data_IF_062718164797
#
_entry.id   IF_062718164797
#
_cell.length_a   1.000
_cell.length_b   1.000
_cell.length_c   1.000
_cell.angle_alpha   90.00
_cell.angle_beta   90.00
_cell.angle_gamma   90.00
#
_symmetry.space_group_name_H-M   'P 1'
#
loop_
_entity.id
_entity.type
_entity.pdbx_description
1 polymer ?
#
# COMPACT_ATOMS: atom_id res chain seq x y z
N UNK A 1 -14.66 -18.03 18.22
CA UNK A 1 -12.99 -16.97 18.35
C UNK A 1 -11.97 -17.80 17.22
N UNK A 2 -12.29 -18.89 17.31
CA UNK A 2 -11.69 -19.76 16.16
C UNK A 2 -11.66 -19.01 14.86
N UNK A 3 -13.36 -19.17 14.02
CA UNK A 3 -14.08 -18.16 13.11
C UNK A 3 -13.46 -17.59 12.39
N UNK A 4 -13.25 -16.66 13.36
CA UNK A 4 -12.50 -14.93 13.02
C UNK A 4 -11.31 -14.71 12.26
N UNK A 5 -10.19 -15.71 13.47
CA UNK A 5 -9.16 -15.78 12.47
C UNK A 5 -8.85 -16.59 11.56
N UNK A 6 -9.69 -17.35 11.38
CA UNK A 6 -9.53 -18.09 9.87
C UNK A 6 -10.14 -17.62 8.95
N UNK A 7 -10.92 -16.49 8.65
CA UNK A 7 -11.62 -15.88 7.87
C UNK A 7 -10.62 -14.50 7.52
N UNK A 8 -10.31 -13.84 8.40
CA UNK A 8 -8.97 -13.17 8.49
C UNK A 8 -8.07 -13.34 7.38
N UNK A 9 -7.37 -14.95 8.01
CA UNK A 9 -6.38 -15.63 7.32
C UNK A 9 -6.61 -15.23 5.78
N UNK A 10 -7.58 -15.81 5.30
CA UNK A 10 -8.07 -16.05 3.84
C UNK A 10 -8.29 -14.88 3.39
N UNK A 11 -8.90 -14.10 4.07
CA UNK A 11 -9.06 -12.59 2.97
C UNK A 11 -6.97 -11.70 2.98
N UNK A 12 -6.56 -12.16 4.32
CA UNK A 12 -5.06 -11.71 4.11
C UNK A 12 -4.42 -12.55 2.58
N UNK A 13 -4.36 -13.80 2.63
CA UNK A 13 -3.85 -14.48 1.30
C UNK A 13 -4.73 -13.93 0.12
N UNK A 14 -6.09 -13.67 -0.23
CA UNK A 14 -6.81 -13.36 -0.77
C UNK A 14 -6.32 -12.01 -1.56
N UNK A 15 -5.79 -10.98 -0.68
CA UNK A 15 -5.16 -9.33 -1.05
C UNK A 15 -3.88 -9.75 -1.63
N UNK A 16 -3.47 -10.99 -1.01
CA UNK A 16 -1.94 -10.81 -1.32
C UNK A 16 -1.57 -11.65 -2.52
N UNK A 17 -2.72 -12.79 -2.90
CA UNK A 17 -2.50 -13.61 -4.07
C UNK A 17 -3.21 -12.75 -5.72
N UNK A 18 -3.92 -11.32 -5.31
CA UNK A 18 -4.09 -10.94 -6.05
C UNK A 18 -3.02 -9.88 -6.34
N UNK A 19 -2.60 -9.16 -5.55
CA UNK A 19 -0.98 -8.35 -5.60
C UNK A 19 -0.25 -9.02 -6.34
N UNK A 20 0.09 -10.82 -5.98
CA UNK A 20 1.24 -11.69 -6.74
C UNK A 20 1.16 -11.39 -8.00
N UNK A 21 -0.50 -12.21 -8.70
CA UNK A 21 -0.92 -11.83 -9.91
C UNK A 21 -0.30 -10.59 -10.64
N UNK A 22 -0.75 -9.62 -9.94
CA UNK A 22 -0.81 -7.91 -11.00
C UNK A 22 0.63 -8.67 -11.14
N UNK A 23 1.95 -8.76 -9.77
CA UNK A 23 3.32 -8.39 -10.04
C UNK A 23 3.97 -9.32 -10.68
N UNK A 24 3.21 -10.58 -10.92
CA UNK A 24 3.93 -11.99 -11.71
C UNK A 24 3.71 -11.24 -13.03
N UNK A 25 2.40 -10.87 -13.56
CA UNK A 25 1.81 -10.54 -14.89
C UNK A 25 2.66 -9.13 -15.27
N UNK A 26 3.18 -8.31 -14.13
CA UNK A 26 4.18 -7.03 -14.83
C UNK A 26 5.62 -7.29 -14.64
N UNK A 27 6.41 -8.12 -14.14
CA UNK A 27 7.95 -8.62 -14.15
C UNK A 27 8.15 -9.31 -15.24
N UNK A 28 7.00 -10.56 -15.76
CA UNK A 28 7.32 -11.31 -16.68
C UNK A 28 7.41 -11.09 -17.88
N UNK A 29 7.18 -9.46 -18.10
CA UNK A 29 6.98 -8.48 -19.31
C UNK A 29 8.57 -8.18 -19.30
N UNK A 30 9.48 -8.32 -19.01
CA UNK A 30 10.78 -7.70 -18.50
C UNK A 30 10.69 -6.46 -19.02
N UNK A 31 9.65 -5.32 -19.54
CA UNK A 31 9.84 -4.03 -20.45
C UNK A 31 10.34 -3.10 -19.38
N UNK A 32 11.22 -1.75 -20.29
CA UNK A 32 11.61 -0.93 -19.13
C UNK A 32 10.68 -0.21 -18.52
N UNK A 33 9.33 0.01 -18.99
CA UNK A 33 8.35 1.02 -18.82
C UNK A 33 7.07 0.01 -18.35
N UNK A 34 7.57 -0.92 -17.30
CA UNK A 34 6.99 -1.94 -16.18
C UNK A 34 5.21 -1.87 -16.09
N UNK A 35 4.98 0.01 -15.69
CA UNK A 35 3.44 0.60 -15.81
C UNK A 35 2.96 0.71 -16.75
N UNK A 36 3.31 1.03 -17.85
CA UNK A 36 2.80 1.56 -19.02
C UNK A 36 1.74 0.43 -19.98
N UNK A 37 1.87 -0.71 -19.56
CA UNK A 37 1.22 -1.70 -20.18
C UNK A 37 -0.24 -2.38 -19.75
N UNK A 38 -1.34 -2.40 -20.29
CA UNK A 38 -2.08 -2.81 -19.65
C UNK A 38 -2.57 -2.19 -18.07
N UNK A 39 -2.98 -1.18 -18.12
CA UNK A 39 -3.18 -0.41 -17.39
C UNK A 39 -2.60 -1.08 -15.57
N UNK A 40 -0.89 -1.95 -15.83
CA UNK A 40 -0.58 -2.32 -14.55
C UNK A 40 -0.49 -1.82 -13.33
N UNK A 41 -0.30 -0.43 -13.46
CA UNK A 41 0.21 0.55 -12.70
C UNK A 41 -0.66 0.21 -11.69
N UNK A 42 -2.41 0.99 -12.51
CA UNK A 42 -3.76 0.85 -11.98
C UNK A 42 -3.89 -0.32 -11.60
N UNK A 43 -3.82 -1.70 -11.83
CA UNK A 43 -4.12 -2.87 -11.26
C UNK A 43 -3.36 -2.84 -9.61
N UNK A 44 -1.85 -2.70 -9.80
CA UNK A 44 -1.28 -2.39 -8.73
C UNK A 44 -1.55 -1.68 -7.57
N UNK A 45 -2.17 -0.52 -8.00
CA UNK A 45 -2.22 0.94 -6.91
C UNK A 45 -3.88 0.35 -6.56
N UNK A 46 -4.58 -0.35 -7.13
CA UNK A 46 -6.15 -0.89 -6.97
C UNK A 46 -5.60 -2.00 -6.26
N UNK A 47 -4.57 -2.91 -5.99
CA UNK A 47 -4.63 -3.89 -5.25
C UNK A 47 -3.72 -3.47 -3.72
N UNK A 48 -3.16 -2.60 -3.97
CA UNK A 48 -2.70 -2.05 -2.57
C UNK A 48 -3.13 -1.29 -1.86
N UNK A 49 -3.93 -0.28 -2.47
CA UNK A 49 -5.28 0.08 -1.98
C UNK A 49 -6.11 -0.56 -1.40
N UNK A 50 -6.63 -2.19 -1.70
CA UNK A 50 -7.18 -2.69 -0.87
C UNK A 50 -6.22 -3.38 0.36
N UNK A 51 -5.31 -3.63 -0.10
CA UNK A 51 -4.31 -3.74 1.39
C UNK A 51 -4.53 -3.18 2.65
N UNK A 52 -4.28 -1.45 1.94
CA UNK A 52 -4.18 -0.25 3.48
C UNK A 52 -5.31 0.04 3.84
N UNK A 53 -6.64 -0.54 2.92
CA UNK A 53 -7.95 -0.33 3.51
C UNK A 53 -8.47 -1.07 4.79
N UNK A 54 -7.57 -2.42 4.47
CA UNK A 54 -8.22 -4.00 5.02
C UNK A 54 -7.86 -3.22 6.35
N UNK A 55 -8.91 -3.59 7.66
CA UNK A 55 -8.28 -2.96 8.99
C UNK A 55 -8.44 -1.80 9.20
N UNK A 56 -8.71 -1.13 8.11
CA UNK A 56 -8.47 0.71 8.77
C UNK A 56 -9.62 0.94 9.32
N UNK A 57 -9.60 1.70 10.73
CA UNK A 57 -10.61 2.17 11.22
C UNK A 57 -11.01 3.66 11.09
N UNK A 58 -12.14 3.51 10.54
CA UNK A 58 -12.76 4.60 10.31
C UNK A 58 -13.30 5.72 11.26
N UNK A 59 -12.74 6.83 11.69
CA UNK A 59 -13.47 7.55 12.45
C UNK A 59 -14.94 8.24 11.88
N UNK A 60 -16.05 7.14 12.71
CA UNK A 60 -16.90 7.70 12.34
C UNK A 60 -17.84 8.96 12.76
N UNK A 61 -16.82 9.76 13.51
CA UNK A 61 -17.58 10.63 14.99
C UNK A 61 -17.23 12.12 13.73
N UNK A 62 -16.20 11.97 13.90
CA UNK A 62 -15.83 13.33 13.33
C UNK A 62 -16.10 13.89 11.71
N UNK A 63 -17.05 12.86 10.92
CA UNK A 63 -16.96 13.24 9.65
C UNK A 63 -16.14 13.65 8.43
N UNK A 64 -15.21 13.41 8.61
CA UNK A 64 -13.74 13.43 7.99
C UNK A 64 -13.44 12.49 7.58
N UNK A 65 -13.00 12.17 6.18
CA UNK A 65 -12.83 10.78 6.07
C UNK A 65 -11.62 10.35 6.23
N UNK A 66 -11.73 9.67 7.14
CA UNK A 66 -10.42 9.05 7.43
C UNK A 66 -10.40 8.01 6.69
N UNK A 67 -8.86 8.27 5.44
CA UNK A 67 -8.28 7.79 4.82
C UNK A 67 -6.74 7.47 5.82
N UNK A 68 -6.51 6.03 5.14
CA UNK A 68 -4.90 5.63 5.11
C UNK A 68 -3.53 6.39 5.22
N UNK A 69 -3.79 8.18 4.35
CA UNK A 69 -3.35 9.46 4.26
C UNK A 69 -2.92 9.20 5.67
N UNK A 70 -3.86 9.80 7.13
CA UNK A 70 -3.08 10.05 8.62
C UNK A 70 -2.09 8.88 9.05
N UNK A 71 -2.35 7.68 8.63
CA UNK A 71 -1.21 6.60 8.65
C UNK A 71 0.31 6.82 8.05
N UNK A 72 0.48 7.15 6.69
CA UNK A 72 0.96 7.33 5.97
C UNK A 72 2.28 8.75 5.98
N UNK A 73 1.54 9.89 6.38
CA UNK A 73 1.75 10.73 6.32
C UNK A 73 2.96 11.16 7.51
N UNK A 74 2.77 10.34 8.56
CA UNK A 74 4.06 10.41 9.68
C UNK A 74 5.21 9.78 9.25
N UNK A 75 5.60 9.06 7.46
CA UNK A 75 7.00 8.55 7.90
C UNK A 75 7.69 9.38 7.33
N UNK A 76 7.39 10.71 7.38
CA UNK A 76 7.98 11.76 6.93
C UNK A 76 9.34 11.87 8.18
N UNK A 77 8.70 11.64 9.40
CA UNK A 77 9.30 11.59 10.35
C UNK A 77 10.18 10.63 10.77
N UNK A 78 9.52 9.25 9.93
CA UNK A 78 10.50 8.59 10.49
C UNK A 78 11.54 7.73 8.96
N UNK A 79 11.51 8.52 7.86
CA UNK A 79 12.34 8.11 6.74
C UNK A 79 12.96 9.55 5.60
N UNK A 80 13.63 10.28 6.62
CA UNK A 80 13.86 11.16 5.83
C UNK A 80 14.31 11.24 4.13
N UNK A 81 14.53 10.18 4.01
CA UNK A 81 14.80 9.84 2.29
C UNK A 81 13.28 9.65 1.40
N UNK A 82 12.55 9.15 2.48
CA UNK A 82 11.19 8.75 1.86
C UNK A 82 9.85 9.95 1.58
N UNK A 83 10.45 11.14 2.93
CA UNK A 83 9.55 11.84 3.72
C UNK A 83 9.80 12.96 1.87
N UNK A 84 10.72 13.18 0.98
CA UNK A 84 10.63 13.75 -0.01
C UNK A 84 9.48 13.45 -0.72
N UNK A 85 9.04 12.59 -1.23
CA UNK A 85 7.90 12.00 -2.39
C UNK A 85 6.55 12.66 -1.31
N UNK A 86 6.65 12.55 -0.04
CA UNK A 86 5.78 12.55 1.17
C UNK A 86 4.84 13.87 1.03
N UNK A 87 5.86 14.77 1.19
CA UNK A 87 6.00 16.36 1.60
C UNK A 87 4.80 17.27 0.38
N UNK A 88 5.07 16.68 -0.89
CA UNK A 88 3.95 16.97 -1.89
C UNK A 88 2.84 17.15 -1.66
N UNK A 89 2.29 15.87 -1.28
CA UNK A 89 0.97 15.77 -0.76
C UNK A 89 0.77 15.91 0.78
N UNK A 90 1.48 16.17 1.83
CA UNK A 90 1.13 16.75 2.39
C UNK A 90 0.86 18.31 2.52
N UNK A 91 1.34 19.19 1.62
CA UNK A 91 0.97 20.43 1.29
C UNK A 91 -0.31 20.26 0.56
N UNK A 92 -0.58 19.32 -0.10
CA UNK A 92 -2.16 19.09 -0.91
C UNK A 92 -3.24 19.19 -0.17
N UNK A 93 -2.89 18.17 0.97
CA UNK A 93 -3.84 17.92 2.05
C UNK A 93 -3.95 18.88 3.08
N UNK A 94 -2.67 19.62 3.41
CA UNK A 94 -2.99 20.96 4.36
C UNK A 94 -3.60 22.40 3.85
N UNK A 95 -3.45 22.41 2.63
CA UNK A 95 -3.57 23.67 2.19
C UNK A 95 -5.46 23.34 1.20
N UNK A 96 -5.95 22.16 1.74
CA UNK A 96 -7.32 22.26 1.64
C UNK A 96 -7.78 22.56 -0.31
N UNK A 97 -6.79 22.39 -0.60
CA UNK A 97 -7.18 22.53 -2.47
C UNK A 97 -8.24 20.76 -3.23
N UNK A 98 -8.67 20.58 -2.21
CA UNK A 98 -9.33 19.35 -2.68
C UNK A 98 -10.84 20.18 -3.14
N UNK A 99 -10.75 20.20 -4.39
CA UNK A 99 -11.32 20.99 -5.70
C UNK A 99 -13.21 20.49 -5.65
N UNK A 100 -13.97 20.93 -4.48
CA UNK A 100 -15.15 20.45 -4.62
C UNK A 100 -16.10 20.64 -6.27
N UNK A 101 -15.46 20.56 -7.45
CA UNK A 101 -16.30 20.35 -8.43
C UNK A 101 -15.80 19.15 -9.29
N UNK A 102 -14.90 18.58 -8.71
CA UNK A 102 -14.36 17.10 -9.52
C UNK A 102 -15.03 16.24 -8.33
N UNK A 103 -16.49 15.79 -8.76
CA UNK A 103 -17.16 14.66 -8.67
C UNK A 103 -16.64 13.26 -8.65
N UNK A 104 -15.50 12.83 -8.82
CA UNK A 104 -14.49 11.80 -8.73
C UNK A 104 -13.29 12.10 -8.54
N UNK A 105 -12.92 12.73 -7.59
CA UNK A 105 -11.56 13.22 -7.22
C UNK A 105 -11.16 11.72 -6.23
N UNK A 106 -9.84 11.37 -6.93
CA UNK A 106 -8.65 9.87 -5.88
C UNK A 106 -8.35 10.77 -5.25
N UNK A 107 -8.45 10.34 -3.59
CA UNK A 107 -8.40 10.58 -2.52
C UNK A 107 -6.57 11.40 -2.00
N UNK A 108 -6.18 11.98 -1.70
CA UNK A 108 -4.64 12.07 -1.53
C UNK A 108 -3.93 11.34 -0.79
N UNK A 109 -4.72 10.07 -0.55
CA UNK A 109 -4.06 9.01 -0.20
C UNK A 109 -3.83 7.93 -1.50
N UNK A 110 -4.87 7.76 -2.14
CA UNK A 110 -4.74 7.12 -3.79
C UNK A 110 -3.82 7.98 -4.80
N UNK A 111 -3.43 9.54 -4.64
CA UNK A 111 -2.88 9.97 -5.34
C UNK A 111 -1.38 9.73 -5.09
N UNK A 112 -0.65 9.25 -3.72
CA UNK A 112 0.06 9.26 -3.12
C UNK A 112 0.72 8.42 -3.44
N UNK A 113 -0.09 6.87 -3.04
CA UNK A 113 -0.04 5.91 -3.35
C UNK A 113 0.36 5.49 -4.81
N UNK A 114 -0.09 6.13 -5.76
CA UNK A 114 -0.16 5.92 -7.02
C UNK A 114 1.18 6.73 -7.24
N UNK A 115 1.39 7.61 -7.35
CA UNK A 115 2.73 8.30 -7.17
C UNK A 115 3.70 7.22 -6.42
N UNK A 116 3.96 7.18 -5.73
CA UNK A 116 5.13 6.30 -5.04
C UNK A 116 5.09 4.79 -5.45
N UNK A 117 3.78 4.34 -6.23
CA UNK A 117 4.12 3.28 -7.04
C UNK A 117 4.97 3.91 -8.50
N UNK A 118 5.13 4.78 -9.02
CA UNK A 118 5.47 5.75 -10.22
C UNK A 118 6.68 5.42 -10.14
N UNK A 119 7.45 6.03 -8.69
CA UNK A 119 8.60 6.22 -8.48
C UNK A 119 9.31 4.98 -7.85
N UNK A 120 8.73 4.00 -8.14
CA UNK A 120 9.45 2.96 -7.74
C UNK A 120 9.84 2.58 -5.75
N UNK A 121 9.05 3.61 -5.28
CA UNK A 121 9.73 3.64 -3.53
C UNK A 121 8.79 3.57 -2.44
N UNK A 122 7.52 2.74 -2.68
CA UNK A 122 6.47 2.06 -2.19
C UNK A 122 6.72 1.62 -0.62
N UNK A 123 7.64 0.27 -1.38
CA UNK A 123 8.26 -0.20 -0.29
C UNK A 123 9.28 -0.30 0.54
N UNK A 124 9.71 1.06 0.79
CA UNK A 124 10.82 1.82 1.02
C UNK A 124 9.76 2.41 2.02
N UNK A 125 8.76 3.45 1.65
CA UNK A 125 8.06 4.31 2.56
C UNK A 125 7.72 3.07 3.23
N UNK A 126 6.95 2.31 3.62
CA UNK A 126 5.91 1.49 3.81
C UNK A 126 6.65 0.68 5.20
N UNK A 127 8.04 0.14 5.05
CA UNK A 127 8.58 -0.59 5.85
C UNK A 127 8.89 0.00 6.95
N UNK A 128 9.45 1.44 7.25
CA UNK A 128 9.52 1.78 8.35
C UNK A 128 8.63 2.44 9.02
N UNK A 129 6.93 2.37 8.47
CA UNK A 129 5.88 2.72 8.96
C UNK A 129 5.59 1.53 9.69
N UNK A 130 5.78 0.00 8.98
CA UNK A 130 5.13 -1.00 9.06
C UNK A 130 5.90 -2.06 10.26
N UNK A 131 7.08 -1.34 10.59
CA UNK A 131 7.78 -1.82 11.84
C UNK A 131 7.64 -1.72 12.93
N UNK A 132 6.87 -0.33 13.16
CA UNK A 132 6.14 0.30 14.30
C UNK A 132 4.81 -0.10 14.89
N UNK A 133 4.74 -1.60 14.74
CA UNK A 133 3.12 -2.53 15.27
C UNK A 133 2.22 -1.65 15.95
N UNK A 134 2.42 -0.92 17.61
CA UNK A 134 1.99 -0.47 18.22
C UNK A 134 1.17 1.52 17.63
N UNK A 135 2.34 1.62 16.55
CA UNK A 135 1.60 2.75 15.58
C UNK A 135 0.76 2.85 15.13
N UNK A 136 0.57 1.37 13.79
CA UNK A 136 -0.53 1.26 13.29
C UNK A 136 -1.93 0.82 14.13
N UNK A 137 -1.83 0.26 15.18
CA UNK A 137 -2.65 -0.26 15.94
C UNK A 137 -3.30 1.22 16.30
N UNK A 138 -3.28 2.65 16.12
CA UNK A 138 -3.96 3.56 16.73
C UNK A 138 -4.61 3.71 15.13
N UNK A 139 -4.26 2.91 14.03
CA UNK A 139 -5.40 3.57 13.08
C UNK A 139 -5.65 2.62 12.27
N UNK A 140 -5.66 1.10 12.94
CA UNK A 140 -5.77 -0.37 12.13
C UNK A 140 -6.09 -1.01 13.29
N UNK A 141 -7.35 -2.38 12.74
CA UNK A 141 -8.18 -3.25 13.62
C UNK A 141 -7.12 -4.17 14.21
N UNK A 142 -6.50 -5.25 15.30
CA UNK A 142 -6.19 -6.36 15.22
C UNK A 142 -6.08 -7.14 14.30
N UNK A 143 -7.01 -7.10 13.33
CA UNK A 143 -7.12 -8.07 12.51
C UNK A 143 -6.74 -7.24 11.08
N UNK A 144 -6.60 -6.31 11.21
CA UNK A 144 -5.57 -5.71 9.99
C UNK A 144 -4.43 -6.56 9.07
N UNK A 145 -4.92 -6.31 7.75
CA UNK A 145 -3.79 -7.09 7.00
C UNK A 145 -1.91 -6.65 7.24
N UNK A 146 -1.74 -5.11 7.75
CA UNK A 146 -0.80 -4.65 7.71
C UNK A 146 -0.22 -4.76 9.33
N UNK A 147 -0.86 -5.91 10.42
CA UNK A 147 -0.34 -6.58 11.05
C UNK A 147 0.19 -7.16 11.65
N UNK A 148 -0.31 -8.69 10.29
CA UNK A 148 0.30 -9.64 9.94
C UNK A 148 1.64 -9.43 9.48
N UNK A 149 2.77 -10.19 10.01
CA UNK A 149 4.01 -10.12 9.67
C UNK A 149 4.64 -10.95 8.78
N UNK A 150 3.54 -12.02 8.53
CA UNK A 150 4.05 -12.85 7.12
C UNK A 150 3.60 -12.53 5.92
N UNK A 151 2.49 -11.99 5.53
CA UNK A 151 1.72 -10.91 4.52
C UNK A 151 2.32 -9.89 4.36
N UNK A 152 2.90 -9.30 5.47
CA UNK A 152 3.40 -7.85 5.52
C UNK A 152 4.87 -8.24 5.05
N UNK A 153 5.26 -8.74 4.69
CA UNK A 153 6.83 -9.25 4.36
C UNK A 153 7.16 -9.68 3.49
N UNK A 154 6.00 -10.74 2.78
CA UNK A 154 5.48 -11.14 1.23
C UNK A 154 4.95 -9.92 0.12
N UNK A 155 4.07 -9.20 0.66
CA UNK A 155 3.50 -8.08 0.46
C UNK A 155 5.23 -6.58 0.15
N UNK A 156 5.50 -6.94 1.10
CA UNK A 156 6.86 -5.45 0.53
C UNK A 156 7.86 -6.43 -0.75
N UNK A 157 8.13 -7.74 -0.54
CA UNK A 157 8.78 -8.21 -1.23
C UNK A 157 8.33 -8.42 -2.94
N UNK A 158 6.74 -8.84 -2.88
CA UNK A 158 6.32 -8.26 -4.29
C UNK A 158 6.33 -7.03 -4.78
N UNK A 159 6.29 -6.33 -3.51
CA UNK A 159 6.84 -4.85 -4.47
C UNK A 159 8.32 -4.48 -4.23
N UNK A 160 9.15 -5.22 -4.21
CA UNK A 160 10.72 -4.95 -4.18
C UNK A 160 10.69 -5.44 -5.50
N UNK A 161 10.27 -6.43 -6.26
CA UNK A 161 10.44 -7.28 -6.97
C UNK A 161 9.93 -6.19 -8.33
N UNK A 162 8.83 -5.49 -8.02
CA UNK A 162 7.69 -4.80 -9.21
C UNK A 162 9.10 -3.56 -9.22
N UNK A 163 9.39 -2.88 -8.14
CA UNK A 163 10.06 -1.59 -7.93
C UNK A 163 11.87 -1.99 -8.70
N UNK A 164 12.38 -2.87 -8.59
CA UNK A 164 13.28 -4.03 -9.14
C UNK A 164 13.53 -4.31 -10.31
N UNK A 165 12.30 -4.47 -10.96
CA UNK A 165 11.87 -5.23 -11.88
C UNK A 165 12.49 -6.42 -12.47
N UNK A 166 12.56 -7.19 -11.41
CA UNK A 166 13.81 -8.44 -11.17
C UNK A 166 12.41 -9.59 -10.57
N UNK A 167 12.06 -10.59 -11.66
CA UNK A 167 11.41 -11.91 -11.66
C UNK A 167 12.31 -12.64 -10.27
N UNK A 168 13.16 -12.70 -10.05
CA UNK A 168 14.02 -13.82 -9.40
C UNK A 168 13.77 -13.28 -8.21
N UNK A 169 13.22 -12.19 -7.67
CA UNK A 169 12.54 -12.16 -5.96
C UNK A 169 11.48 -12.58 -5.88
N UNK A 170 10.65 -12.67 -6.86
CA UNK A 170 9.02 -12.74 -7.11
C UNK A 170 9.33 -14.51 -7.17
N UNK A 171 10.01 -15.15 -7.89
CA UNK A 171 10.40 -16.65 -7.42
C UNK A 171 11.10 -17.15 -5.98
N UNK A 172 11.61 -16.27 -5.62
CA UNK A 172 12.37 -16.67 -4.08
C UNK A 172 10.60 -16.39 -2.87
N UNK A 173 9.58 -15.68 -3.01
CA UNK A 173 8.35 -15.94 -2.65
C UNK A 173 8.25 -17.11 -2.63
N UNK A 174 7.78 -17.59 -3.95
CA UNK A 174 7.17 -18.66 -4.09
C UNK A 174 7.54 -19.80 -3.22
N UNK A 175 8.70 -20.01 -3.55
CA UNK A 175 9.65 -20.99 -2.13
C UNK A 175 9.40 -21.14 -1.28
N UNK A 176 8.94 -20.32 -0.32
CA UNK A 176 9.07 -20.01 1.60
C UNK A 176 7.61 -19.83 1.75
N UNK A 177 6.69 -20.17 0.66
CA UNK A 177 4.52 -20.28 1.53
C UNK A 177 4.71 -21.37 1.51
#
# INVERSE_FOLDING_TARGET
MHDLVHCNQREHWTLLGNLKTTVEGLVSINHPNVWSKYGGLERLCRDMHSILYHGLILDKVHCQKTDYWQFVKDVRWLSPHAARHVDKFIHLHENGQQNPERSRERTVAELWLQHSLQFHCLSAQLKPLLENKPYIRKFYTDSAFLLSDAHVTVMLQCLEAVEQNNPRLLAQIDASI
#
